data_IF_175660922228
#
_entry.id   IF_175660922228
#
_cell.length_a   1.000
_cell.length_b   1.000
_cell.length_c   1.000
_cell.angle_alpha   90.00
_cell.angle_beta   90.00
_cell.angle_gamma   90.00
#
_symmetry.space_group_name_H-M   'P 1'
#
loop_
_entity.id
_entity.type
_entity.pdbx_description
1 polymer ?
#
# COMPACT_ATOMS: atom_id res chain seq x y z
N UNK A 1 -63.57 26.86 10.59
CA UNK A 1 -62.19 27.25 9.54
C UNK A 1 -61.38 26.70 10.52
N UNK A 2 -60.61 25.71 10.28
CA UNK A 2 -59.65 25.52 11.55
C UNK A 2 -58.48 25.47 9.86
N UNK A 3 -57.52 26.78 10.53
CA UNK A 3 -56.25 26.73 9.47
C UNK A 3 -55.36 26.30 10.16
N UNK A 4 -54.68 24.80 9.83
CA UNK A 4 -53.56 24.47 10.29
C UNK A 4 -52.11 24.86 10.14
N UNK A 5 -51.77 25.05 10.74
CA UNK A 5 -50.00 25.76 10.92
C UNK A 5 -49.38 24.78 10.04
N UNK A 6 -47.87 25.26 9.28
CA UNK A 6 -46.97 24.23 9.19
C UNK A 6 -45.86 23.75 9.86
N UNK A 7 -46.42 22.59 10.09
CA UNK A 7 -45.26 22.36 11.10
C UNK A 7 -44.06 21.97 10.74
N UNK A 8 -43.11 22.88 11.46
CA UNK A 8 -41.74 23.16 11.28
C UNK A 8 -41.14 22.06 11.17
N UNK A 9 -40.24 20.88 9.93
CA UNK A 9 -39.27 20.35 10.08
C UNK A 9 -38.09 20.15 11.12
N UNK A 10 -38.73 19.13 11.71
CA UNK A 10 -37.55 18.76 12.41
C UNK A 10 -36.02 18.73 12.68
N UNK A 11 -35.77 18.61 13.54
CA UNK A 11 -34.10 18.66 13.25
C UNK A 11 -33.86 17.31 12.63
N UNK A 12 -32.61 17.70 11.51
CA UNK A 12 -32.59 16.33 10.46
C UNK A 12 -32.17 15.13 11.41
N UNK A 13 -32.31 13.87 11.24
CA UNK A 13 -31.44 12.78 12.32
C UNK A 13 -30.15 12.79 11.98
N UNK A 14 -29.16 12.31 13.21
CA UNK A 14 -28.10 11.97 12.93
C UNK A 14 -27.22 11.14 11.76
N UNK A 15 -28.28 10.54 11.60
CA UNK A 15 -28.21 9.55 9.95
C UNK A 15 -28.79 10.29 8.76
N UNK A 16 -29.47 11.11 8.95
CA UNK A 16 -29.34 11.83 7.87
C UNK A 16 -28.37 13.29 7.26
N UNK A 17 -27.42 13.38 8.61
CA UNK A 17 -26.45 14.08 7.88
C UNK A 17 -25.43 13.33 7.81
N UNK A 18 -25.28 12.44 8.04
CA UNK A 18 -24.05 10.89 7.91
C UNK A 18 -24.40 10.63 6.30
N UNK A 19 -25.89 10.79 5.91
CA UNK A 19 -25.81 9.99 4.55
C UNK A 19 -25.61 11.36 3.71
N UNK A 20 -26.20 12.29 3.92
CA UNK A 20 -25.73 13.37 3.46
C UNK A 20 -24.32 13.92 2.86
N UNK A 21 -23.55 13.55 3.88
CA UNK A 21 -22.27 13.60 4.09
C UNK A 21 -21.91 12.72 2.93
N UNK A 22 -21.90 11.64 3.06
CA UNK A 22 -20.98 10.69 2.04
C UNK A 22 -21.74 10.67 0.99
N UNK A 23 -23.41 11.09 0.29
CA UNK A 23 -23.62 11.35 -0.97
C UNK A 23 -22.63 12.40 -1.23
N UNK A 24 -22.55 13.53 -0.83
CA UNK A 24 -21.94 14.99 -1.12
C UNK A 24 -20.88 14.48 -1.24
N UNK A 25 -20.18 14.21 -0.77
CA UNK A 25 -18.77 12.84 -1.08
C UNK A 25 -18.78 12.10 -2.11
N UNK A 26 -20.00 11.41 -2.57
CA UNK A 26 -19.88 10.61 -3.62
C UNK A 26 -20.22 11.01 -4.99
N UNK A 27 -20.80 12.19 -4.97
CA UNK A 27 -20.97 13.80 -6.14
C UNK A 27 -19.72 14.19 -6.68
N UNK A 28 -19.07 14.53 -5.29
CA UNK A 28 -17.94 15.36 -5.82
C UNK A 28 -16.62 14.10 -6.60
N UNK A 29 -16.31 13.10 -6.11
CA UNK A 29 -15.85 12.47 -6.96
C UNK A 29 -16.17 11.75 -8.06
N UNK A 30 -17.64 11.54 -8.34
CA UNK A 30 -18.08 11.46 -9.97
C UNK A 30 -17.61 12.78 -10.87
N UNK A 31 -17.85 13.55 -10.13
CA UNK A 31 -17.58 14.79 -10.90
C UNK A 31 -15.96 14.80 -11.22
N UNK A 32 -14.86 14.52 -10.12
CA UNK A 32 -13.81 14.64 -10.83
C UNK A 32 -13.42 13.51 -11.16
N UNK A 33 -14.02 12.28 -10.92
CA UNK A 33 -13.70 11.38 -12.20
C UNK A 33 -13.75 12.04 -13.46
N UNK A 34 -15.20 12.39 -13.98
CA UNK A 34 -15.56 12.96 -15.50
C UNK A 34 -14.46 13.92 -15.97
N UNK A 35 -14.25 14.81 -15.06
CA UNK A 35 -12.70 15.39 -15.13
C UNK A 35 -11.39 14.83 -15.96
N UNK A 36 -11.33 13.69 -15.08
CA UNK A 36 -10.12 12.84 -14.87
C UNK A 36 -10.13 12.05 -16.11
N UNK A 37 -11.20 11.77 -16.72
CA UNK A 37 -11.62 10.14 -17.66
C UNK A 37 -11.66 10.60 -19.22
N UNK A 38 -11.79 12.33 -18.95
CA UNK A 38 -12.01 12.47 -20.38
C UNK A 38 -11.00 14.14 -20.52
N UNK A 39 -10.00 14.70 -20.55
CA UNK A 39 -8.91 15.62 -20.79
C UNK A 39 -9.38 16.08 -21.67
N UNK A 40 -9.31 15.81 -22.88
CA UNK A 40 -9.79 16.30 -24.08
C UNK A 40 -11.38 16.92 -24.54
N UNK A 41 -12.18 17.03 -23.70
CA UNK A 41 -13.50 16.98 -24.55
C UNK A 41 -13.43 18.41 -23.61
N UNK A 42 -14.31 19.70 -24.62
CA UNK A 42 -14.60 20.68 -24.22
C UNK A 42 -15.42 20.49 -22.87
N UNK A 43 -15.17 21.58 -22.65
CA UNK A 43 -15.50 22.22 -20.84
C UNK A 43 -17.61 22.18 -20.84
N UNK A 44 -17.73 22.61 -21.81
CA UNK A 44 -19.62 22.24 -22.04
C UNK A 44 -19.88 21.00 -21.71
N UNK A 45 -19.44 20.18 -22.68
CA UNK A 45 -19.81 18.29 -23.04
C UNK A 45 -19.15 17.78 -21.78
N UNK A 46 -18.08 18.95 -20.82
CA UNK A 46 -17.72 17.81 -19.45
C UNK A 46 -18.80 17.84 -18.18
N UNK A 47 -19.60 19.24 -18.69
CA UNK A 47 -20.31 19.81 -17.81
C UNK A 47 -22.28 19.40 -17.82
N UNK A 48 -22.25 19.22 -19.43
CA UNK A 48 -23.31 18.05 -19.87
C UNK A 48 -23.10 16.71 -19.41
N UNK A 49 -22.25 16.18 -19.18
CA UNK A 49 -21.44 14.60 -18.84
C UNK A 49 -21.99 14.20 -17.27
N UNK A 50 -21.20 15.18 -16.56
CA UNK A 50 -20.89 15.63 -15.30
C UNK A 50 -22.89 15.87 -14.92
N UNK A 51 -23.81 17.01 -15.20
CA UNK A 51 -25.33 16.91 -15.34
C UNK A 51 -25.59 15.75 -15.07
N UNK A 52 -25.53 15.32 -16.71
CA UNK A 52 -26.40 14.09 -16.64
C UNK A 52 -26.49 12.89 -15.38
N UNK A 53 -24.90 12.62 -15.14
CA UNK A 53 -24.52 11.36 -14.72
C UNK A 53 -25.12 11.62 -12.93
N UNK A 54 -25.08 13.09 -12.65
CA UNK A 54 -25.30 13.54 -11.21
C UNK A 54 -26.92 13.17 -10.86
N UNK A 55 -28.10 13.85 -12.27
CA UNK A 55 -29.04 13.80 -12.06
C UNK A 55 -29.84 12.42 -12.37
N UNK A 56 -29.33 11.46 -13.08
CA UNK A 56 -29.60 10.20 -13.10
C UNK A 56 -28.97 9.14 -11.28
N UNK A 57 -27.92 9.56 -10.66
CA UNK A 57 -27.70 9.56 -9.66
C UNK A 57 -28.93 10.04 -8.48
N UNK A 58 -29.35 11.33 -8.75
CA UNK A 58 -30.75 11.90 -7.85
C UNK A 58 -32.13 11.27 -7.98
N UNK A 59 -32.26 10.93 -9.21
CA UNK A 59 -33.31 10.12 -9.79
C UNK A 59 -33.59 8.84 -8.70
N UNK A 60 -32.32 7.84 -9.33
CA UNK A 60 -32.56 6.27 -8.41
C UNK A 60 -32.17 6.68 -6.86
N UNK A 61 -31.85 7.93 -6.21
CA UNK A 61 -32.27 8.03 -5.16
C UNK A 61 -33.82 8.32 -4.30
N UNK A 62 -34.76 8.91 -5.37
CA UNK A 62 -36.02 9.24 -5.09
C UNK A 62 -36.87 8.00 -5.01
N UNK A 63 -35.89 6.97 -6.05
CA UNK A 63 -36.91 6.07 -5.91
C UNK A 63 -36.38 4.83 -5.37
N UNK A 64 -35.66 4.86 -3.91
CA UNK A 64 -35.17 3.92 -2.87
C UNK A 64 -35.92 3.86 -1.66
N UNK A 65 -36.86 3.28 -1.67
CA UNK A 65 -37.65 3.00 -0.58
C UNK A 65 -36.68 2.96 1.03
N UNK A 66 -37.22 3.61 2.14
CA UNK A 66 -36.35 3.93 3.38
C UNK A 66 -36.62 2.20 4.08
N UNK A 67 -35.28 1.54 3.75
CA UNK A 67 -35.22 0.11 4.28
C UNK A 67 -35.00 0.05 5.59
N UNK A 68 -36.25 -1.03 5.88
CA UNK A 68 -36.44 -1.20 7.53
C UNK A 68 -35.29 -2.41 7.66
N UNK A 69 -35.08 -1.62 8.87
CA UNK A 69 -33.78 -2.92 9.47
C UNK A 69 -32.99 -3.82 8.93
N UNK A 70 -31.22 -3.44 9.04
CA UNK A 70 -30.94 -4.87 10.10
C UNK A 70 -29.81 -3.92 10.89
N UNK A 71 -29.72 -3.83 11.92
CA UNK A 71 -28.56 -3.77 12.96
C UNK A 71 -27.84 -5.41 12.94
N UNK A 72 -26.68 -5.28 11.39
CA UNK A 72 -25.64 -6.10 10.86
C UNK A 72 -24.53 -5.65 12.45
N UNK A 73 -23.76 -5.98 13.55
CA UNK A 73 -22.55 -4.97 13.86
C UNK A 73 -21.77 -4.74 12.83
N UNK A 74 -21.50 -3.68 12.83
CA UNK A 74 -20.39 -3.18 11.57
C UNK A 74 -19.14 -3.62 12.27
N UNK A 75 -18.53 -4.84 11.75
CA UNK A 75 -17.36 -5.31 11.83
C UNK A 75 -16.31 -4.28 10.99
N UNK A 76 -15.37 -3.99 11.87
CA UNK A 76 -14.57 -2.41 11.77
C UNK A 76 -13.84 -2.84 10.72
N UNK A 77 -14.03 -2.13 9.36
CA UNK A 77 -13.80 -2.12 7.42
C UNK A 77 -11.92 -2.40 8.58
N UNK A 78 -11.03 -2.71 8.08
CA UNK A 78 -9.58 -2.57 8.03
C UNK A 78 -9.41 -1.92 7.64
N UNK A 79 -8.53 -0.43 7.95
CA UNK A 79 -8.10 0.43 7.06
C UNK A 79 -7.74 0.53 5.78
N UNK A 80 -7.89 0.76 5.18
CA UNK A 80 -7.39 0.82 3.36
C UNK A 80 -6.19 1.58 3.23
N UNK A 81 -5.12 0.56 4.09
CA UNK A 81 -3.79 1.04 3.20
C UNK A 81 -3.92 1.34 2.26
N UNK A 82 -2.24 2.29 2.10
CA UNK A 82 -2.80 2.91 0.46
C UNK A 82 -2.42 2.38 -0.77
N UNK A 83 -2.42 2.46 -2.05
CA UNK A 83 -2.85 2.07 -2.83
C UNK A 83 -0.85 1.29 -3.54
N UNK A 84 0.16 2.20 -2.85
CA UNK A 84 1.00 1.51 -2.83
C UNK A 84 1.40 0.25 -2.06
N UNK A 85 1.40 -0.23 -1.01
CA UNK A 85 1.19 -1.28 0.22
C UNK A 85 0.68 -2.06 -0.77
N UNK A 86 -0.17 -2.08 -1.96
CA UNK A 86 -0.25 -3.64 -2.45
C UNK A 86 0.69 -3.93 -3.57
N UNK A 87 1.54 -3.09 -4.26
CA UNK A 87 2.23 -3.12 -5.04
C UNK A 87 3.91 -3.97 -4.65
N UNK A 88 4.07 -3.80 -3.30
CA UNK A 88 5.29 -4.49 -3.17
C UNK A 88 4.95 -5.67 -2.08
N UNK A 89 3.83 -6.90 -2.61
CA UNK A 89 3.87 -7.98 -1.21
C UNK A 89 4.59 -8.58 -1.31
N UNK A 90 5.32 -9.08 -2.72
CA UNK A 90 7.06 -9.78 -2.38
C UNK A 90 7.88 -9.34 -1.41
N UNK A 91 8.23 -7.77 -1.61
CA UNK A 91 9.17 -7.60 -1.21
C UNK A 91 9.07 -7.38 -0.12
N UNK A 92 7.95 -7.20 0.66
CA UNK A 92 7.47 -6.60 1.92
C UNK A 92 7.30 -8.74 3.02
N UNK A 93 6.85 -9.57 2.15
CA UNK A 93 6.61 -10.89 2.65
C UNK A 93 8.34 -11.01 2.70
N UNK A 94 9.41 -10.74 1.85
CA UNK A 94 10.46 -11.21 1.88
C UNK A 94 11.57 -10.17 3.01
N UNK A 95 11.16 -8.96 3.37
CA UNK A 95 11.20 -8.05 4.86
C UNK A 95 10.53 -8.84 6.30
N UNK A 96 10.01 -9.06 6.09
CA UNK A 96 9.09 -9.61 7.42
C UNK A 96 9.76 -10.09 8.73
N UNK A 97 10.88 -11.10 7.91
CA UNK A 97 11.45 -12.08 8.57
C UNK A 97 12.73 -11.20 9.28
N UNK A 98 13.47 -9.78 8.24
CA UNK A 98 14.46 -9.39 8.94
C UNK A 98 14.12 -8.20 9.23
N UNK A 99 12.94 -7.27 8.62
CA UNK A 99 13.13 -5.73 9.27
C UNK A 99 12.89 -5.56 10.51
N UNK A 100 12.56 -6.32 11.50
CA UNK A 100 12.33 -5.98 13.22
C UNK A 100 14.28 -6.35 13.31
N UNK A 101 14.41 -7.08 12.96
CA UNK A 101 16.19 -7.16 13.54
C UNK A 101 17.19 -6.28 12.39
N UNK A 102 16.61 -5.65 11.39
CA UNK A 102 17.70 -4.33 10.68
C UNK A 102 17.28 -3.63 11.71
N UNK A 103 16.19 -3.12 11.80
CA UNK A 103 16.20 -1.98 12.66
C UNK A 103 16.48 -1.67 14.22
N UNK A 104 16.57 -3.02 14.57
CA UNK A 104 17.42 -3.52 16.21
C UNK A 104 18.93 -3.28 15.86
N UNK A 105 19.72 -3.42 14.86
CA UNK A 105 20.96 -2.71 14.21
C UNK A 105 21.06 -1.69 13.84
N UNK A 106 20.13 -0.74 14.16
CA UNK A 106 20.06 0.80 13.77
C UNK A 106 20.43 0.82 12.26
N UNK A 107 19.41 0.19 11.37
CA UNK A 107 20.07 0.45 10.21
C UNK A 107 18.24 1.66 10.02
N UNK A 108 18.92 2.43 9.12
CA UNK A 108 17.65 3.34 8.83
C UNK A 108 16.49 3.26 8.09
N UNK A 109 15.29 3.72 8.82
CA UNK A 109 14.35 3.16 8.04
C UNK A 109 14.08 4.12 6.65
N UNK A 110 14.63 4.39 5.83
CA UNK A 110 14.71 5.36 4.80
C UNK A 110 15.69 4.26 3.62
N UNK A 111 16.08 3.33 4.14
CA UNK A 111 16.61 2.47 3.24
C UNK A 111 16.08 1.12 3.21
N UNK A 112 14.94 0.87 4.12
CA UNK A 112 13.91 -0.59 3.78
C UNK A 112 13.62 -0.89 2.89
N UNK A 113 12.59 -0.08 2.25
CA UNK A 113 12.34 0.44 0.74
C UNK A 113 13.33 -0.09 -0.26
N UNK A 114 14.46 -0.23 -0.04
CA UNK A 114 15.90 -0.21 -0.83
C UNK A 114 15.73 -2.05 -1.13
N UNK A 115 15.87 -2.25 0.11
CA UNK A 115 16.05 -3.69 0.21
C UNK A 115 14.78 -4.58 -0.54
N UNK A 116 13.62 -3.77 0.16
CA UNK A 116 12.51 -4.83 -0.33
C UNK A 116 12.38 -4.79 -2.49
N UNK A 117 13.15 -3.94 -2.46
CA UNK A 117 12.34 -3.35 -4.32
C UNK A 117 14.12 -4.07 -4.75
N UNK A 118 15.05 -4.33 -3.98
CA UNK A 118 15.63 -5.25 -5.18
C UNK A 118 15.75 -6.57 -4.81
N UNK A 119 14.59 -7.16 -4.06
CA UNK A 119 14.11 -8.45 -4.75
C UNK A 119 13.48 -8.28 -6.14
N UNK A 120 12.68 -7.37 -6.85
CA UNK A 120 12.05 -7.25 -8.04
C UNK A 120 13.42 -7.29 -9.04
N UNK A 121 14.13 -6.49 -8.08
CA UNK A 121 15.72 -6.36 -9.32
C UNK A 121 16.41 -7.57 -9.57
N UNK A 122 16.67 -8.66 -8.47
CA UNK A 122 17.12 -9.26 -8.45
C UNK A 122 17.08 -10.64 -8.96
N UNK A 123 15.30 -10.81 -8.94
CA UNK A 123 14.88 -12.10 -9.09
C UNK A 123 14.06 -12.02 -10.56
N UNK A 124 14.32 -10.73 -11.06
CA UNK A 124 13.06 -10.48 -12.40
C UNK A 124 12.08 -10.61 -12.32
N UNK A 125 11.33 -10.40 -13.62
CA UNK A 125 10.06 -9.78 -13.47
C UNK A 125 9.01 -11.01 -13.47
N UNK A 126 9.50 -12.22 -14.27
CA UNK A 126 8.84 -13.57 -14.41
C UNK A 126 9.08 -14.19 -12.93
N UNK A 127 9.58 -14.31 -12.32
CA UNK A 127 10.43 -15.14 -10.76
C UNK A 127 8.69 -14.24 -10.13
N UNK A 128 9.36 -12.28 -9.73
CA UNK A 128 8.45 -11.95 -9.04
C UNK A 128 6.90 -12.03 -9.08
N UNK A 129 6.62 -12.07 -10.61
CA UNK A 129 5.04 -12.58 -10.80
C UNK A 129 4.54 -13.82 -10.11
N UNK A 130 5.52 -14.82 -10.08
CA UNK A 130 5.20 -15.90 -9.54
C UNK A 130 4.73 -15.91 -8.42
N UNK A 131 5.56 -14.95 -7.38
CA UNK A 131 5.39 -14.94 -6.01
C UNK A 131 4.42 -14.12 -5.66
N UNK A 132 4.15 -13.28 -7.18
CA UNK A 132 3.08 -12.02 -6.69
C UNK A 132 1.49 -12.99 -6.70
N UNK A 133 1.63 -13.53 -7.70
CA UNK A 133 0.06 -15.03 -7.91
C UNK A 133 0.39 -15.63 -6.38
N UNK A 134 1.19 -16.14 -5.77
CA UNK A 134 1.23 -17.42 -5.13
C UNK A 134 0.44 -16.36 -3.63
N UNK A 135 1.35 -14.78 -3.63
CA UNK A 135 0.99 -14.36 -2.34
C UNK A 135 -0.60 -13.69 -2.54
N UNK A 136 -0.74 -13.47 -3.58
CA UNK A 136 -2.45 -12.87 -3.99
C UNK A 136 -3.37 -14.29 -3.68
N UNK A 137 -3.18 -15.61 -3.98
CA UNK A 137 -4.19 -16.64 -3.93
C UNK A 137 -4.43 -16.62 -1.98
N UNK A 138 -3.04 -16.78 -1.57
CA UNK A 138 -2.93 -16.99 0.01
C UNK A 138 -3.90 -15.78 0.46
N UNK A 139 -3.35 -14.40 0.35
CA UNK A 139 -4.53 -13.04 0.71
C UNK A 139 -5.42 -13.63 0.17
N UNK A 140 -6.50 -13.85 -0.69
CA UNK A 140 -7.72 -14.36 -0.70
C UNK A 140 -8.30 -15.05 -0.19
N UNK A 141 -7.86 -16.55 -0.14
CA UNK A 141 -7.86 -17.48 1.08
C UNK A 141 -8.19 -17.18 2.44
N UNK A 142 -7.29 -16.22 2.78
CA UNK A 142 -7.16 -15.69 4.29
C UNK A 142 -8.15 -14.38 3.93
N UNK A 143 -8.61 -13.82 3.34
CA UNK A 143 -9.80 -12.69 3.36
C UNK A 143 -11.02 -14.01 3.40
N UNK A 144 -11.43 -14.75 2.79
CA UNK A 144 -12.22 -15.61 3.04
C UNK A 144 -12.89 -15.87 4.59
N UNK A 145 -11.40 -16.48 4.94
CA UNK A 145 -11.64 -17.34 6.21
C UNK A 145 -11.19 -16.07 7.43
N UNK A 146 -11.38 -14.48 7.16
CA UNK A 146 -11.38 -13.40 8.11
C UNK A 146 -9.89 -13.40 8.87
N UNK A 147 -9.26 -14.15 8.28
CA UNK A 147 -7.62 -13.81 8.74
C UNK A 147 -7.01 -12.37 7.95
N UNK A 148 -6.40 -11.52 8.76
CA UNK A 148 -5.69 -10.12 8.57
C UNK A 148 -4.31 -10.49 7.71
N UNK A 149 -3.87 -9.36 7.15
CA UNK A 149 -2.79 -9.74 6.59
C UNK A 149 -1.81 -10.32 7.73
N UNK A 150 -1.12 -9.85 8.86
CA UNK A 150 -0.18 -10.01 9.73
C UNK A 150 -0.39 -11.67 10.04
N UNK A 151 -1.34 -12.01 10.62
CA UNK A 151 -2.05 -13.43 10.91
C UNK A 151 -1.40 -14.19 9.51
N UNK A 152 -1.66 -13.61 8.18
CA UNK A 152 -1.01 -14.45 7.04
C UNK A 152 0.58 -14.30 7.02
N UNK A 153 1.19 -13.47 7.12
CA UNK A 153 2.59 -13.32 6.96
C UNK A 153 2.98 -14.51 8.21
N UNK A 154 2.36 -14.49 9.47
CA UNK A 154 3.05 -15.62 10.29
C UNK A 154 2.46 -16.76 10.44
N UNK A 155 1.44 -17.52 9.49
CA UNK A 155 0.75 -18.60 9.16
C UNK A 155 1.92 -19.46 9.00
N UNK A 156 1.91 -20.63 7.95
CA UNK A 156 2.49 -21.46 7.67
C UNK A 156 2.68 -21.52 6.28
N UNK A 157 1.93 -21.15 5.40
CA UNK A 157 2.22 -21.28 4.07
C UNK A 157 2.45 -19.68 4.00
N UNK A 158 2.56 -18.46 5.05
CA UNK A 158 3.47 -17.54 5.02
C UNK A 158 4.44 -17.47 4.91
N UNK A 159 4.95 -18.21 5.99
CA UNK A 159 6.69 -18.73 6.12
C UNK A 159 7.21 -19.14 5.06
N UNK A 160 6.64 -20.67 4.77
CA UNK A 160 7.10 -21.33 3.24
C UNK A 160 7.10 -20.52 2.12
N UNK A 161 6.18 -19.47 1.84
CA UNK A 161 6.48 -18.53 0.53
C UNK A 161 7.45 -18.05 0.85
N UNK A 162 7.95 -17.22 2.62
CA UNK A 162 8.98 -15.99 2.49
C UNK A 162 10.17 -16.75 2.56
N UNK A 163 10.48 -18.53 2.70
CA UNK A 163 11.47 -19.17 3.08
C UNK A 163 11.96 -19.13 1.58
N UNK A 164 11.46 -20.02 0.71
CA UNK A 164 11.19 -20.16 -0.69
C UNK A 164 11.95 -18.93 -1.34
N UNK A 165 11.24 -17.74 -0.83
CA UNK A 165 11.57 -16.26 -1.78
C UNK A 165 13.19 -15.74 -1.15
N UNK A 166 13.16 -16.39 0.06
CA UNK A 166 14.91 -15.47 0.52
C UNK A 166 15.94 -16.94 -0.13
N UNK A 167 15.55 -18.42 -0.33
CA UNK A 167 16.58 -19.36 -0.53
C UNK A 167 16.66 -18.31 -2.14
N UNK A 168 15.67 -18.46 -3.16
CA UNK A 168 15.86 -18.18 -4.41
C UNK A 168 16.55 -16.56 -4.55
N UNK A 169 16.48 -15.59 -3.45
CA UNK A 169 17.22 -14.54 -3.63
C UNK A 169 18.65 -14.36 -3.22
N UNK A 170 18.97 -15.65 -2.43
CA UNK A 170 20.58 -15.87 -2.03
C UNK A 170 21.09 -16.63 -3.53
N UNK A 171 20.23 -17.70 -4.15
CA UNK A 171 20.55 -18.52 -5.30
C UNK A 171 21.04 -17.28 -6.75
N UNK A 172 20.16 -16.62 -6.51
CA UNK A 172 20.62 -15.30 -7.57
C UNK A 172 21.15 -14.42 -7.09
N UNK A 173 21.52 -14.01 -5.89
CA UNK A 173 22.34 -13.39 -5.53
C UNK A 173 24.07 -14.06 -5.75
N UNK A 174 24.28 -14.99 -5.23
CA UNK A 174 25.38 -15.71 -5.89
C UNK A 174 25.31 -16.05 -6.99
N UNK A 175 24.94 -15.92 -8.02
CA UNK A 175 25.21 -15.85 -9.31
C UNK A 175 25.08 -14.69 -10.17
N UNK A 176 25.02 -13.22 -9.59
CA UNK A 176 24.68 -12.44 -10.00
C UNK A 176 25.92 -11.10 -9.82
N UNK A 177 27.05 -11.40 -10.62
CA UNK A 177 28.46 -10.37 -10.44
C UNK A 177 27.49 -8.93 -10.21
N UNK A 178 28.34 -8.09 -9.72
CA UNK A 178 27.55 -6.77 -9.46
C UNK A 178 26.66 -6.31 -8.98
N UNK A 179 25.90 -7.25 -8.43
CA UNK A 179 24.74 -6.96 -7.94
C UNK A 179 24.36 -6.03 -6.54
N UNK A 180 25.50 -7.13 -5.44
CA UNK A 180 26.46 -6.22 -4.65
C UNK A 180 26.36 -4.91 -4.49
N UNK A 181 26.97 -4.33 -5.65
CA UNK A 181 27.50 -2.93 -5.26
C UNK A 181 26.31 -2.12 -6.11
N UNK A 182 25.47 -2.45 -7.01
CA UNK A 182 24.51 -2.36 -7.64
C UNK A 182 23.77 -1.74 -5.93
N UNK A 183 23.40 -2.74 -5.46
CA UNK A 183 22.19 -2.35 -3.96
C UNK A 183 23.24 -1.60 -3.07
N UNK A 184 24.36 -1.66 -2.79
CA UNK A 184 25.10 -0.35 -2.04
C UNK A 184 25.14 1.30 -2.87
N UNK A 185 25.21 1.21 -4.08
CA UNK A 185 24.80 2.34 -4.44
C UNK A 185 23.48 2.73 -4.55
N UNK A 186 22.65 1.99 -4.73
CA UNK A 186 20.85 2.55 -4.50
C UNK A 186 20.67 2.54 -3.05
N UNK A 187 20.88 1.85 -2.05
CA UNK A 187 21.45 2.48 -0.22
C UNK A 187 21.89 3.55 -0.40
N UNK A 188 23.31 4.34 -1.07
CA UNK A 188 23.84 5.67 -0.86
C UNK A 188 23.07 6.30 -1.52
N UNK A 189 22.41 6.18 -2.84
CA UNK A 189 21.38 7.36 -3.52
C UNK A 189 20.27 7.36 -2.37
N UNK A 190 19.71 6.48 -2.09
CA UNK A 190 18.44 6.68 -0.77
C UNK A 190 18.66 7.73 0.18
N UNK A 191 20.11 7.56 0.95
CA UNK A 191 20.46 8.13 2.39
C UNK A 191 20.56 9.41 1.19
N UNK A 192 20.98 9.57 0.77
CA UNK A 192 21.60 11.04 0.13
C UNK A 192 20.04 11.74 -0.47
N UNK A 193 19.14 10.89 -0.89
CA UNK A 193 17.80 11.68 -1.04
C UNK A 193 17.32 11.78 0.33
N UNK A 194 17.15 11.19 1.27
CA UNK A 194 16.45 10.68 2.42
C UNK A 194 16.97 12.42 3.40
N UNK A 195 18.41 12.57 3.50
CA UNK A 195 19.21 13.85 4.35
C UNK A 195 19.31 14.92 3.55
N UNK A 196 18.62 15.14 2.44
CA UNK A 196 18.12 16.22 1.16
C UNK A 196 17.23 17.00 1.86
N UNK A 197 16.26 16.09 2.05
CA UNK A 197 15.02 15.99 2.39
C UNK A 197 14.88 16.46 4.33
N UNK A 198 15.51 15.95 5.51
CA UNK A 198 15.84 16.70 6.61
C UNK A 198 16.91 17.67 6.64
N UNK A 199 16.56 18.81 6.90
CA UNK A 199 17.80 19.98 7.04
C UNK A 199 18.35 19.72 8.63
N UNK A 200 18.90 18.64 8.40
CA UNK A 200 19.74 18.15 9.79
C UNK A 200 20.94 18.61 9.68
N UNK A 201 21.25 19.04 10.36
CA UNK A 201 23.43 19.26 10.59
C UNK A 201 23.96 18.83 10.97
N UNK A 202 23.49 17.04 11.04
CA UNK A 202 23.91 15.83 11.78
C UNK A 202 25.02 15.83 9.79
N UNK A 203 26.42 15.89 9.84
CA UNK A 203 26.98 15.31 8.96
C UNK A 203 26.76 13.38 9.13
N UNK A 204 25.58 12.87 8.48
CA UNK A 204 25.68 11.32 8.64
C UNK A 204 26.99 10.70 7.49
N UNK A 205 27.64 9.78 8.15
CA UNK A 205 28.61 9.42 7.08
C UNK A 205 28.17 8.11 6.26
N UNK A 206 27.55 8.33 5.32
CA UNK A 206 26.86 8.08 4.18
C UNK A 206 27.86 6.46 4.04
N UNK A 207 28.88 6.53 3.79
CA UNK A 207 29.31 4.93 3.22
C UNK A 207 29.93 4.28 4.63
N UNK A 208 29.71 4.38 5.75
CA UNK A 208 29.81 3.54 6.73
C UNK A 208 28.45 3.15 7.40
N UNK A 209 27.43 4.02 7.10
CA UNK A 209 25.89 3.72 7.57
C UNK A 209 25.32 2.63 6.11
N UNK A 210 25.98 3.11 4.85
CA UNK A 210 25.60 1.87 3.62
C UNK A 210 26.19 0.71 4.00
N UNK A 211 27.61 0.86 4.49
CA UNK A 211 28.34 -0.77 4.96
C UNK A 211 27.50 -1.63 5.81
N UNK A 212 27.36 -0.63 6.76
CA UNK A 212 27.07 -1.17 8.37
C UNK A 212 25.38 -2.26 7.29
N UNK A 213 24.73 -1.32 7.08
CA UNK A 213 23.37 -1.71 6.48
C UNK A 213 23.22 -3.11 6.02
N UNK A 214 23.93 -2.83 4.37
CA UNK A 214 24.59 -3.74 3.89
C UNK A 214 25.20 -5.26 4.65
N UNK A 215 25.95 -5.28 5.39
CA UNK A 215 26.53 -6.22 6.19
C UNK A 215 25.47 -6.91 7.00
N UNK A 216 24.90 -5.81 7.58
CA UNK A 216 23.55 -6.05 8.48
C UNK A 216 22.73 -7.32 7.67
N UNK A 217 21.89 -6.98 6.53
CA UNK A 217 21.39 -7.37 5.93
C UNK A 217 21.66 -8.51 5.28
N UNK A 218 22.98 -8.96 4.85
CA UNK A 218 23.66 -9.96 4.23
C UNK A 218 24.08 -11.24 5.20
N UNK A 219 24.39 -10.74 6.62
CA UNK A 219 24.04 -11.18 7.71
C UNK A 219 23.02 -12.09 8.09
N UNK A 220 22.12 -11.12 8.22
CA UNK A 220 20.33 -11.62 7.98
C UNK A 220 20.02 -12.72 7.25
N UNK A 221 20.29 -12.45 5.88
CA UNK A 221 20.37 -13.30 4.71
C UNK A 221 21.07 -14.42 4.47
N UNK A 222 22.07 -14.74 5.73
CA UNK A 222 23.64 -15.72 5.42
C UNK A 222 24.01 -15.57 4.00
N UNK A 223 24.28 -14.53 3.21
CA UNK A 223 24.54 -14.16 1.97
C UNK A 223 26.20 -14.24 2.07
N UNK A 224 27.45 -14.65 1.78
CA UNK A 224 28.57 -14.63 1.68
C UNK A 224 29.23 -13.40 1.40
N UNK A 225 29.55 -12.70 2.30
CA UNK A 225 30.66 -11.12 1.75
C UNK A 225 31.78 -11.30 1.15
N UNK A 226 31.84 -10.98 -0.07
CA UNK A 226 33.49 -10.96 -0.47
C UNK A 226 34.34 -10.17 0.48
N UNK A 227 35.91 -11.07 0.61
CA UNK A 227 36.67 -10.15 1.49
C UNK A 227 36.47 -8.64 1.61
N UNK A 228 36.82 -8.34 2.55
CA UNK A 228 36.96 -6.62 2.18
C UNK A 228 38.02 -6.37 2.40
N UNK A 229 38.59 -5.82 1.24
CA UNK A 229 39.71 -5.84 0.46
C UNK A 229 40.55 -4.80 1.90
N UNK A 230 41.42 -4.59 2.68
CA UNK A 230 42.34 -3.74 3.82
C UNK A 230 42.73 -2.69 2.93
#
# INVERSE_FOLDING_TARGET
>A
MNQSAPTSPGPASAEDIVRTSNLRKTIIRKILQIFKSYPDLKDEELVFRAESDTRNLFEQMQKMPPSPEQAAPIKPRPKRRGREDRKEHVGRFFLTLIEKPLRQEGVPEAIVPVFAKSVQFLLGDEAYEKYTQKITRLLQFAAEKGYNYEQVLMSKPGKEIMQSLTDQYRLEFSSSPGFSDQLKNKLDEALVQSHKADDSEEAIDIEQTVKKAYDTFAKLLQIALPPSKK
#
